data_IF_344412009612
#
_entry.id   IF_344412009612
#
_cell.length_a   1.000
_cell.length_b   1.000
_cell.length_c   1.000
_cell.angle_alpha   90.00
_cell.angle_beta   90.00
_cell.angle_gamma   90.00
#
_symmetry.space_group_name_H-M   'P 1'
#
loop_
_entity.id
_entity.type
_entity.pdbx_description
1 polymer ?
#
# COMPACT_ATOMS: atom_id res chain seq x y z
N UNK A 1 2.00 47.71 7.50
CA UNK A 1 1.50 46.79 6.83
C UNK A 1 2.61 46.18 6.39
N UNK A 2 2.97 44.91 6.93
CA UNK A 2 3.77 43.58 6.86
C UNK A 2 2.97 42.69 5.78
N UNK A 3 3.47 42.64 4.90
CA UNK A 3 2.87 41.34 4.20
C UNK A 3 3.28 40.00 4.64
N UNK A 4 2.72 39.49 5.41
CA UNK A 4 3.59 37.86 5.39
C UNK A 4 3.23 37.56 4.17
N UNK A 5 4.68 37.18 3.78
CA UNK A 5 4.62 35.89 2.51
C UNK A 5 4.31 34.74 3.08
N UNK A 6 3.32 34.10 2.32
CA UNK A 6 2.60 32.61 2.34
C UNK A 6 4.10 31.54 2.74
N UNK A 7 3.47 30.63 3.43
CA UNK A 7 4.93 29.11 3.45
C UNK A 7 5.56 29.23 2.33
N UNK A 8 6.39 28.99 1.68
CA UNK A 8 6.68 28.92 0.09
C UNK A 8 6.21 27.02 0.72
N UNK A 9 5.25 27.16 -0.57
CA UNK A 9 4.97 25.40 -0.63
C UNK A 9 6.22 24.62 -0.68
N UNK A 10 7.07 24.30 0.60
CA UNK A 10 8.25 23.48 0.07
C UNK A 10 7.87 22.38 -0.68
N UNK A 11 8.60 22.26 -2.05
CA UNK A 11 8.53 21.10 -2.40
C UNK A 11 8.20 19.96 -2.49
N UNK A 12 7.12 18.58 -2.63
CA UNK A 12 7.20 17.11 -2.00
C UNK A 12 8.97 16.72 -2.03
N UNK A 13 9.08 15.91 -1.28
CA UNK A 13 10.69 15.10 -1.88
C UNK A 13 10.98 14.42 -3.01
N UNK A 14 11.48 13.91 -3.22
CA UNK A 14 10.86 13.17 -4.71
C UNK A 14 13.02 12.46 -5.05
N UNK A 15 13.21 11.45 -5.56
CA UNK A 15 14.15 11.36 -6.30
C UNK A 15 13.78 11.07 -8.25
N UNK A 16 14.66 10.88 -8.54
CA UNK A 16 15.20 10.70 -10.04
C UNK A 16 15.45 9.03 -10.36
N UNK A 17 14.75 8.29 -11.03
CA UNK A 17 14.81 7.22 -11.30
C UNK A 17 15.30 7.15 -13.25
N UNK A 18 16.45 6.37 -13.75
CA UNK A 18 16.50 6.51 -15.16
C UNK A 18 16.75 5.20 -16.05
N UNK A 19 15.90 5.28 -17.30
CA UNK A 19 16.66 4.37 -17.89
C UNK A 19 17.67 4.63 -18.12
N UNK A 20 18.73 4.01 -18.09
CA UNK A 20 20.50 4.15 -18.60
C UNK A 20 20.52 3.23 -20.30
N UNK A 21 20.74 4.44 -21.55
CA UNK A 21 21.50 4.06 -22.10
C UNK A 21 22.25 3.12 -21.90
N UNK A 22 22.33 1.56 -22.91
CA UNK A 22 22.99 1.01 -23.25
C UNK A 22 24.23 1.22 -24.39
N UNK A 23 25.84 0.98 -23.97
CA UNK A 23 26.78 1.54 -24.76
C UNK A 23 26.63 1.29 -26.19
N UNK A 24 26.19 0.08 -26.30
CA UNK A 24 26.04 -1.16 -27.32
C UNK A 24 24.83 -0.44 -28.26
N UNK A 25 24.13 -0.24 -28.14
CA UNK A 25 22.40 0.40 -28.53
C UNK A 25 22.97 1.51 -29.46
N UNK A 26 22.96 1.46 -30.80
CA UNK A 26 23.10 2.09 -32.17
C UNK A 26 21.63 3.29 -32.61
N UNK A 27 21.11 2.23 -32.12
CA UNK A 27 19.09 3.06 -32.19
C UNK A 27 18.42 2.85 -30.77
N UNK A 28 17.83 4.62 -31.30
CA UNK A 28 16.66 5.09 -30.23
C UNK A 28 15.97 3.32 -29.25
N UNK A 29 15.30 3.75 -28.78
CA UNK A 29 14.12 3.03 -28.43
C UNK A 29 12.65 2.89 -29.33
N UNK A 30 12.64 2.17 -29.88
CA UNK A 30 11.20 2.11 -30.47
C UNK A 30 10.14 2.98 -30.19
N UNK A 31 9.79 2.71 -29.03
CA UNK A 31 8.55 3.12 -28.05
C UNK A 31 8.92 4.32 -27.42
N UNK A 32 9.70 5.02 -27.79
CA UNK A 32 10.32 6.37 -26.71
C UNK A 32 9.82 7.50 -26.84
N UNK A 33 8.43 7.64 -28.19
CA UNK A 33 7.02 8.16 -27.74
C UNK A 33 6.47 8.34 -26.98
N UNK A 34 6.08 7.18 -27.29
CA UNK A 34 5.19 6.44 -26.25
C UNK A 34 5.03 6.37 -24.80
N UNK A 35 6.69 6.13 -24.48
CA UNK A 35 7.05 6.46 -22.82
C UNK A 35 6.90 7.88 -22.45
N UNK A 36 7.23 8.92 -23.35
CA UNK A 36 6.94 10.23 -22.92
C UNK A 36 5.67 10.66 -22.92
N UNK A 37 4.60 10.26 -24.35
CA UNK A 37 3.75 10.35 -23.86
C UNK A 37 2.58 10.08 -22.99
N UNK A 38 2.94 9.63 -21.55
CA UNK A 38 2.61 8.82 -20.32
C UNK A 38 2.61 10.34 -19.69
N UNK A 39 3.18 11.65 -19.80
CA UNK A 39 3.28 13.00 -19.02
C UNK A 39 2.24 13.41 -19.16
N UNK A 40 1.08 13.47 -20.33
CA UNK A 40 0.13 13.95 -20.27
C UNK A 40 -1.30 12.84 -19.23
N UNK A 41 -1.32 11.65 -19.13
CA UNK A 41 -1.63 10.99 -17.78
C UNK A 41 -1.37 11.72 -16.66
N UNK A 42 0.01 12.02 -16.37
CA UNK A 42 0.22 12.69 -15.16
C UNK A 42 -0.43 13.97 -15.37
N UNK A 43 0.13 14.54 -16.01
CA UNK A 43 -0.83 16.06 -16.18
C UNK A 43 -2.33 15.99 -15.76
N UNK A 44 -3.03 15.10 -16.30
CA UNK A 44 -4.47 15.35 -15.96
C UNK A 44 -5.06 13.92 -14.53
N UNK A 45 -3.51 14.12 -13.64
CA UNK A 45 -4.27 14.01 -12.73
C UNK A 45 -4.12 12.54 -12.38
N UNK A 46 -3.69 11.88 -13.32
CA UNK A 46 -3.91 10.07 -13.23
C UNK A 46 -2.95 9.77 -12.93
N UNK A 47 -2.97 8.77 -11.47
CA UNK A 47 -2.07 8.17 -11.00
C UNK A 47 -0.86 7.31 -11.52
N UNK A 48 -0.07 7.37 -12.17
CA UNK A 48 0.93 6.68 -13.04
C UNK A 48 2.03 5.94 -12.28
N UNK A 49 2.34 4.82 -12.95
CA UNK A 49 3.44 4.09 -11.80
C UNK A 49 4.24 3.78 -12.64
N UNK A 50 5.89 3.96 -12.25
CA UNK A 50 7.01 2.85 -12.64
C UNK A 50 7.38 1.60 -11.95
N UNK A 51 7.07 0.81 -12.46
CA UNK A 51 7.14 -0.58 -11.72
C UNK A 51 8.76 -1.09 -11.70
N UNK A 52 9.66 -1.25 -10.61
CA UNK A 52 10.56 -1.63 -10.59
C UNK A 52 11.07 -2.98 -9.62
N UNK A 53 12.08 -3.69 -10.16
CA UNK A 53 11.87 -4.78 -9.94
C UNK A 53 13.78 -5.37 -10.07
N UNK A 54 14.09 -6.06 -9.16
CA UNK A 54 15.38 -7.22 -9.57
C UNK A 54 15.21 -8.55 -9.00
N UNK A 55 14.15 -8.95 -10.22
CA UNK A 55 13.68 -10.28 -10.01
C UNK A 55 12.89 -10.83 -8.85
N UNK A 56 13.80 -10.09 -7.62
CA UNK A 56 13.17 -11.25 -6.51
C UNK A 56 12.31 -10.28 -5.62
N UNK A 57 12.32 -9.00 -5.97
CA UNK A 57 11.20 -7.83 -5.20
C UNK A 57 11.16 -7.25 -6.37
N UNK A 58 9.85 -6.55 -5.63
CA UNK A 58 9.23 -5.65 -6.88
C UNK A 58 8.66 -4.30 -5.73
N UNK A 59 9.11 -3.16 -6.76
CA UNK A 59 8.33 -1.94 -6.28
C UNK A 59 7.64 -0.85 -6.83
N UNK A 60 6.85 -0.28 -6.96
CA UNK A 60 6.12 0.56 -7.40
C UNK A 60 5.88 2.20 -7.02
N UNK A 61 6.84 3.10 -8.05
CA UNK A 61 7.37 4.50 -7.96
C UNK A 61 5.59 4.93 -8.38
N UNK A 62 5.65 6.33 -7.80
CA UNK A 62 4.36 8.02 -7.91
C UNK A 62 5.27 8.05 -8.96
N UNK A 63 4.49 8.67 -10.31
CA UNK A 63 5.40 9.37 -11.68
C UNK A 63 5.07 10.61 -11.55
N UNK A 64 5.48 11.82 -11.15
CA UNK A 64 5.34 12.97 -11.33
C UNK A 64 6.18 13.52 -12.36
N UNK A 65 7.06 12.96 -13.33
CA UNK A 65 7.94 13.51 -14.23
C UNK A 65 8.27 12.59 -15.43
N UNK A 66 8.01 12.53 -16.82
CA UNK A 66 8.78 11.64 -17.22
C UNK A 66 9.60 13.01 -18.46
N UNK A 67 10.90 12.86 -18.82
CA UNK A 67 11.51 13.44 -18.94
C UNK A 67 12.81 12.66 -20.20
N UNK A 68 12.96 13.31 -21.51
CA UNK A 68 14.58 12.87 -22.38
C UNK A 68 15.26 13.74 -22.10
N UNK A 69 15.48 14.95 -21.46
CA UNK A 69 16.26 15.68 -20.88
C UNK A 69 17.60 15.54 -20.30
N UNK A 70 18.89 16.38 -20.57
CA UNK A 70 19.60 15.53 -19.46
C UNK A 70 19.92 16.79 -18.29
N UNK A 71 19.31 15.91 -17.80
CA UNK A 71 19.06 16.57 -15.94
C UNK A 71 20.16 16.78 -15.61
N UNK A 72 20.60 15.80 -15.47
CA UNK A 72 22.41 16.14 -14.82
C UNK A 72 23.16 16.88 -15.53
N UNK A 73 23.04 17.42 -16.84
CA UNK A 73 23.81 18.60 -17.26
C UNK A 73 22.67 19.86 -17.08
N UNK A 74 21.56 19.99 -17.73
CA UNK A 74 20.76 21.27 -17.36
C UNK A 74 20.36 21.86 -15.90
N UNK A 75 20.12 20.82 -15.03
CA UNK A 75 19.99 21.32 -13.91
C UNK A 75 20.91 20.22 -12.72
N UNK A 76 22.20 20.61 -12.39
CA UNK A 76 22.94 20.14 -11.87
C UNK A 76 22.95 20.64 -10.61
N UNK A 77 21.90 21.11 -9.67
CA UNK A 77 21.36 20.63 -8.25
C UNK A 77 20.80 19.47 -8.06
N UNK A 78 19.91 18.76 -9.01
CA UNK A 78 19.20 17.27 -9.29
C UNK A 78 20.60 16.56 -9.16
N UNK A 79 21.20 16.46 -9.30
CA UNK A 79 22.25 15.43 -8.69
C UNK A 79 21.78 14.93 -7.25
N UNK A 80 21.52 15.51 -6.46
CA UNK A 80 21.57 15.36 -4.69
C UNK A 80 20.43 14.46 -4.63
N UNK A 81 19.15 14.49 -6.06
CA UNK A 81 18.15 13.72 -5.40
C UNK A 81 18.33 12.57 -6.74
N UNK A 82 19.40 12.27 -6.79
CA UNK A 82 19.27 10.73 -7.64
C UNK A 82 20.29 9.82 -7.24
N UNK A 83 20.42 8.22 -6.78
CA UNK A 83 21.45 7.67 -6.83
C UNK A 83 23.06 7.83 -8.02
N UNK A 84 23.92 8.17 -6.92
CA UNK A 84 25.25 8.23 -7.35
C UNK A 84 26.03 7.32 -8.91
N UNK A 85 25.35 6.59 -8.74
CA UNK A 85 26.01 5.80 -9.88
C UNK A 85 25.05 6.01 -11.32
N UNK A 86 24.53 6.75 -11.17
CA UNK A 86 23.83 7.71 -12.28
C UNK A 86 24.74 8.56 -13.15
N UNK A 87 25.44 9.32 -12.16
CA UNK A 87 26.36 9.99 -12.64
C UNK A 87 27.38 9.86 -13.92
N UNK A 88 27.35 10.37 -14.78
CA UNK A 88 28.42 10.22 -15.99
C UNK A 88 27.75 9.20 -16.82
N UNK A 89 26.62 9.08 -16.89
CA UNK A 89 25.82 8.06 -17.70
C UNK A 89 25.18 8.29 -18.20
N UNK A 90 24.84 7.78 -19.81
CA UNK A 90 23.41 8.80 -20.79
C UNK A 90 22.35 7.66 -20.23
N UNK A 91 20.93 8.56 -20.03
CA UNK A 91 19.72 7.99 -19.80
C UNK A 91 19.21 8.18 -21.17
N UNK A 92 18.15 7.55 -21.13
CA UNK A 92 17.02 7.85 -22.26
C UNK A 92 15.99 8.62 -21.96
N UNK A 93 15.27 7.97 -20.99
CA UNK A 93 14.20 8.79 -20.11
C UNK A 93 15.04 8.41 -18.73
N UNK A 94 13.87 9.70 -18.00
CA UNK A 94 14.02 10.59 -16.91
C UNK A 94 12.72 10.18 -15.89
N UNK A 95 12.75 9.74 -14.74
CA UNK A 95 11.27 9.31 -14.08
C UNK A 95 11.46 10.28 -12.94
N UNK A 96 11.10 11.25 -12.27
CA UNK A 96 10.55 11.75 -11.47
C UNK A 96 9.62 11.08 -10.70
N UNK A 97 10.12 10.60 -9.49
CA UNK A 97 9.36 10.03 -8.18
C UNK A 97 8.73 10.25 -6.98
N UNK A 98 7.84 10.69 -6.62
CA UNK A 98 7.61 11.30 -5.47
C UNK A 98 7.28 10.87 -4.11
N UNK A 99 6.87 8.87 -4.78
CA UNK A 99 7.02 8.20 -3.54
C UNK A 99 7.48 6.57 -4.41
N UNK A 100 7.90 6.02 -3.28
CA UNK A 100 8.29 4.62 -3.49
C UNK A 100 7.53 3.25 -2.70
N UNK A 101 6.62 2.66 -3.09
CA UNK A 101 6.09 1.63 -2.47
C UNK A 101 6.72 0.29 -3.20
N UNK A 102 6.88 -0.50 -1.75
CA UNK A 102 7.08 -1.90 -1.94
C UNK A 102 6.32 -3.02 -1.70
N UNK A 103 5.69 -3.42 -2.87
CA UNK A 103 4.83 -4.65 -3.37
C UNK A 103 5.25 -6.09 -3.01
N UNK A 104 6.63 -6.39 -2.86
CA UNK A 104 6.85 -7.53 -2.70
C UNK A 104 8.76 -7.68 -2.69
N UNK A 105 8.66 -8.20 -1.55
CA UNK A 105 9.94 -8.20 -1.09
C UNK A 105 11.07 -9.62 -0.93
N UNK A 106 11.59 -9.83 -1.39
CA UNK A 106 12.55 -11.15 -1.15
C UNK A 106 11.99 -12.50 -1.72
N UNK A 107 10.87 -12.63 -2.63
CA UNK A 107 10.22 -13.63 -2.96
C UNK A 107 9.65 -13.00 -4.80
N UNK A 108 10.66 -14.40 -5.38
CA UNK A 108 10.80 -14.55 -6.92
C UNK A 108 9.03 -14.68 -7.41
N UNK A 109 8.81 -15.93 -6.45
CA UNK A 109 7.44 -16.58 -6.82
C UNK A 109 6.63 -15.27 -6.93
N UNK A 110 6.34 -14.87 -5.62
CA UNK A 110 4.95 -13.53 -5.42
C UNK A 110 5.73 -12.44 -6.76
N UNK A 111 6.81 -12.20 -6.54
CA UNK A 111 7.33 -11.07 -7.49
C UNK A 111 6.47 -11.57 -9.47
N UNK A 112 7.08 -12.96 -9.48
CA UNK A 112 6.45 -13.24 -10.63
C UNK A 112 4.48 -13.29 -10.65
N UNK A 113 4.24 -13.26 -10.06
CA UNK A 113 2.70 -13.69 -9.71
C UNK A 113 2.03 -12.21 -9.79
N UNK A 114 2.78 -11.17 -9.09
CA UNK A 114 2.24 -9.95 -9.11
C UNK A 114 2.51 -8.74 -10.71
N UNK A 115 3.68 -9.32 -11.05
CA UNK A 115 3.87 -8.91 -12.71
C UNK A 115 3.15 -9.73 -13.57
N UNK A 116 2.78 -10.88 -13.19
CA UNK A 116 1.34 -11.67 -14.06
C UNK A 116 0.06 -10.68 -14.30
N UNK A 117 -0.17 -9.70 -13.16
CA UNK A 117 -1.52 -8.85 -13.24
C UNK A 117 -1.04 -7.47 -14.24
N UNK A 118 0.18 -7.34 -14.70
CA UNK A 118 0.51 -6.29 -15.84
C UNK A 118 0.11 -7.26 -17.41
N UNK A 119 -0.71 -6.27 -18.29
CA UNK A 119 -0.46 -6.37 -19.49
C UNK A 119 0.75 -5.86 -20.28
N UNK A 120 1.06 -6.18 -20.80
CA UNK A 120 2.26 -5.49 -22.01
C UNK A 120 1.59 -5.34 -23.17
N UNK A 121 1.58 -4.04 -23.63
CA UNK A 121 0.55 -3.55 -24.68
C UNK A 121 1.27 -3.22 -25.96
N UNK A 122 2.96 -3.96 -25.80
CA UNK A 122 3.61 -4.08 -26.89
C UNK A 122 3.69 -5.61 -27.38
N UNK A 123 2.77 -6.30 -26.28
CA UNK A 123 3.59 -7.90 -26.98
C UNK A 123 2.15 -8.42 -26.40
N UNK A 124 0.86 -7.97 -27.51
CA UNK A 124 -0.13 -8.84 -28.05
C UNK A 124 -1.05 -8.86 -26.58
N UNK A 125 -0.77 -7.82 -25.73
CA UNK A 125 -1.22 -7.72 -24.10
C UNK A 125 -1.67 -8.78 -23.37
N UNK A 126 -0.58 -9.44 -23.67
CA UNK A 126 0.08 -10.82 -22.98
C UNK A 126 0.50 -10.60 -21.39
N UNK A 127 0.06 -11.32 -20.14
CA UNK A 127 0.70 -11.22 -19.12
C UNK A 127 1.98 -10.66 -18.82
N UNK A 128 2.95 -9.77 -18.24
CA UNK A 128 4.11 -9.81 -18.15
C UNK A 128 4.80 -10.80 -17.31
N UNK A 129 5.83 -11.57 -18.35
CA UNK A 129 6.63 -12.44 -17.61
C UNK A 129 7.93 -11.97 -17.47
N UNK A 130 8.72 -12.56 -16.46
CA UNK A 130 10.29 -12.14 -15.85
C UNK A 130 11.22 -12.93 -16.41
N UNK A 131 11.07 -14.18 -17.60
CA UNK A 131 11.81 -14.74 -17.84
C UNK A 131 11.61 -14.40 -19.53
N UNK A 132 10.34 -13.70 -19.97
CA UNK A 132 9.89 -14.08 -21.52
C UNK A 132 10.02 -12.72 -21.67
N UNK A 133 10.20 -11.84 -23.05
CA UNK A 133 9.22 -10.64 -23.45
C UNK A 133 9.75 -9.12 -22.44
N UNK A 134 10.61 -9.47 -22.06
CA UNK A 134 11.63 -8.13 -20.89
C UNK A 134 12.34 -7.92 -22.15
N UNK A 135 11.93 -7.24 -23.43
CA UNK A 135 12.74 -7.15 -24.34
C UNK A 135 12.62 -5.28 -24.68
N UNK A 136 13.92 -4.45 -24.55
CA UNK A 136 13.44 -2.92 -25.05
C UNK A 136 12.51 -2.46 -23.75
N UNK A 137 13.11 -2.55 -22.67
CA UNK A 137 12.68 -1.66 -21.54
C UNK A 137 12.73 -0.30 -21.51
N UNK A 138 11.78 0.38 -21.14
CA UNK A 138 10.83 0.08 -19.76
C UNK A 138 9.39 -0.41 -20.87
N UNK A 139 8.94 -1.24 -20.49
CA UNK A 139 7.65 -2.08 -20.76
C UNK A 139 6.69 -1.47 -20.67
N UNK A 140 5.44 -1.00 -21.75
CA UNK A 140 4.46 -0.44 -21.51
C UNK A 140 3.45 -1.42 -21.09
N UNK A 141 2.69 -0.94 -20.13
CA UNK A 141 1.99 -2.10 -19.14
C UNK A 141 0.25 -1.62 -18.86
N UNK A 142 -0.83 -2.11 -18.85
CA UNK A 142 -1.94 -1.93 -18.26
C UNK A 142 -2.02 -3.06 -17.01
N UNK A 143 -3.02 -2.25 -16.24
CA UNK A 143 -3.79 -3.04 -15.23
C UNK A 143 -4.91 -3.14 -15.12
N UNK A 144 -6.11 -4.06 -14.55
CA UNK A 144 -7.42 -4.14 -15.21
C UNK A 144 -8.24 -3.85 -13.90
N UNK A 145 -7.18 -4.48 -12.64
CA UNK A 145 -7.69 -3.96 -11.37
C UNK A 145 -7.60 -2.70 -11.07
N UNK A 146 -7.06 -1.68 -11.50
CA UNK A 146 -7.25 -0.28 -11.49
C UNK A 146 -6.33 -0.09 -9.97
N UNK A 147 -5.55 -0.36 -9.89
CA UNK A 147 -5.08 -0.37 -8.43
C UNK A 147 -4.19 0.78 -8.32
N UNK A 148 -4.59 1.02 -7.27
CA UNK A 148 -4.26 2.93 -6.46
C UNK A 148 -3.12 2.77 -5.18
N UNK A 149 -2.18 2.72 -5.59
CA UNK A 149 -0.69 2.53 -4.34
C UNK A 149 -0.92 3.49 -3.55
N UNK A 150 -1.34 4.80 -4.40
CA UNK A 150 -0.74 5.77 -3.49
C UNK A 150 -1.94 6.82 -2.83
N UNK A 151 -3.35 6.84 -3.63
CA UNK A 151 -4.80 6.95 -2.90
C UNK A 151 -4.51 7.57 -1.17
N UNK A 152 -4.87 6.19 -0.75
CA UNK A 152 -4.63 6.06 0.66
C UNK A 152 -3.43 6.36 1.50
N UNK A 153 -2.94 6.88 0.87
CA UNK A 153 -1.26 7.17 1.55
C UNK A 153 -1.77 8.01 3.10
N UNK A 154 -1.99 9.42 2.96
CA UNK A 154 -2.67 10.00 3.89
C UNK A 154 -2.67 9.48 5.12
N UNK A 155 -3.83 9.17 5.00
CA UNK A 155 -4.80 8.37 6.18
C UNK A 155 -4.20 6.82 6.61
N UNK A 156 -3.42 6.27 5.93
CA UNK A 156 -2.40 5.24 6.28
C UNK A 156 -1.25 5.82 6.91
N UNK A 157 -0.36 6.41 6.46
CA UNK A 157 0.87 6.68 6.98
C UNK A 157 1.07 7.93 7.97
N UNK A 158 0.08 9.21 8.42
CA UNK A 158 -0.40 9.65 8.92
C UNK A 158 0.37 11.12 8.20
N UNK A 159 0.75 11.26 6.79
CA UNK A 159 0.97 12.03 6.34
C UNK A 159 2.89 12.39 5.42
N UNK A 160 2.95 11.15 6.17
CA UNK A 160 4.64 10.53 5.64
C UNK A 160 4.15 9.84 4.66
N UNK A 161 6.13 9.75 3.73
CA UNK A 161 6.00 8.64 2.14
C UNK A 161 5.76 7.62 3.12
N UNK A 162 5.39 6.36 1.76
CA UNK A 162 5.76 5.02 2.20
C UNK A 162 7.17 4.42 1.95
N UNK A 163 8.20 5.46 1.14
CA UNK A 163 9.35 4.86 0.93
C UNK A 163 10.53 5.64 2.95
N UNK A 164 9.41 6.42 3.43
CA UNK A 164 10.10 6.90 4.57
C UNK A 164 9.85 5.75 5.81
N UNK A 165 8.57 5.22 5.44
CA UNK A 165 8.17 4.12 6.22
C UNK A 165 8.90 3.10 6.57
N UNK A 166 9.22 2.63 5.24
CA UNK A 166 9.68 1.28 4.82
C UNK A 166 11.50 1.53 5.36
N UNK A 167 12.01 2.86 5.40
CA UNK A 167 13.54 2.94 5.06
C UNK A 167 13.59 2.84 7.03
N UNK A 168 12.83 3.24 8.09
CA UNK A 168 13.04 3.18 9.18
C UNK A 168 13.78 2.08 9.72
N UNK A 169 13.50 0.73 9.79
CA UNK A 169 13.53 -0.28 9.85
C UNK A 169 14.46 -1.22 9.13
N UNK A 170 14.80 -0.67 7.64
CA UNK A 170 15.23 -1.19 6.45
C UNK A 170 16.21 -2.50 6.97
N UNK A 171 15.99 -3.80 6.88
CA UNK A 171 16.47 -4.89 6.97
C UNK A 171 15.73 -6.00 7.93
N UNK A 172 15.48 -4.97 9.20
CA UNK A 172 14.60 -5.91 10.32
C UNK A 172 13.29 -6.21 9.84
N UNK A 173 12.70 -5.24 8.72
CA UNK A 173 11.43 -5.48 8.44
C UNK A 173 11.55 -6.25 7.18
N UNK A 174 12.57 -6.44 6.68
CA UNK A 174 12.37 -7.40 5.13
C UNK A 174 12.75 -8.76 5.94
N UNK A 175 13.66 -9.10 7.40
CA UNK A 175 13.79 -10.66 7.72
C UNK A 175 12.50 -10.76 8.31
N UNK A 176 11.87 -9.80 9.09
CA UNK A 176 10.37 -10.19 9.64
C UNK A 176 9.70 -10.84 9.06
N UNK A 177 9.18 -9.79 7.60
CA UNK A 177 8.48 -10.38 7.03
C UNK A 177 8.33 -11.68 6.29
N UNK A 178 9.94 -11.90 6.19
CA UNK A 178 10.18 -13.48 5.90
C UNK A 178 9.89 -14.45 6.77
N UNK A 179 10.04 -14.28 7.95
CA UNK A 179 9.69 -14.62 8.88
C UNK A 179 8.39 -14.87 9.52
N UNK A 180 7.34 -13.40 9.55
CA UNK A 180 5.70 -14.00 9.32
C UNK A 180 5.03 -14.46 8.14
N UNK A 181 5.62 -14.24 6.74
CA UNK A 181 5.55 -15.41 5.86
C UNK A 181 5.49 -16.94 6.12
N UNK A 182 6.66 -17.22 6.00
CA UNK A 182 7.33 -18.31 6.09
C UNK A 182 6.78 -19.51 7.49
N UNK A 183 6.84 -18.32 9.04
CA UNK A 183 6.83 -19.35 10.01
C UNK A 183 5.51 -19.43 10.80
N UNK A 184 4.58 -18.04 10.30
CA UNK A 184 3.18 -17.62 11.08
C UNK A 184 2.15 -17.85 10.69
N UNK A 185 1.82 -16.78 8.98
CA UNK A 185 1.26 -16.78 8.50
C UNK A 185 0.84 -17.60 7.15
N UNK A 186 2.12 -18.07 6.82
CA UNK A 186 2.08 -18.73 5.81
C UNK A 186 2.07 -18.28 4.25
N UNK A 187 2.14 -19.06 3.37
CA UNK A 187 2.27 -18.27 1.83
C UNK A 187 0.93 -17.82 1.27
N UNK A 188 0.11 -19.09 1.32
CA UNK A 188 -1.54 -18.59 1.11
C UNK A 188 -1.77 -17.04 1.28
N UNK A 189 -1.88 -17.18 3.03
CA UNK A 189 -2.34 -15.69 3.72
C UNK A 189 -1.39 -14.42 3.22
N UNK A 190 -0.40 -14.69 3.65
CA UNK A 190 0.47 -13.95 2.95
C UNK A 190 0.78 -13.30 1.83
N UNK A 191 0.43 -13.96 0.92
CA UNK A 191 -0.19 -13.60 -1.07
C UNK A 191 -0.97 -12.35 -0.97
N UNK A 192 -2.25 -13.18 -0.44
CA UNK A 192 -3.28 -11.83 -0.27
C UNK A 192 -3.31 -10.99 0.41
N UNK A 193 -2.78 -10.49 1.48
CA UNK A 193 -2.49 -9.16 2.26
C UNK A 193 -2.43 -7.96 1.42
N UNK A 194 -2.61 -7.17 1.46
CA UNK A 194 -2.66 -5.88 1.52
C UNK A 194 -0.84 -5.61 1.52
N UNK A 195 0.10 -5.40 0.60
CA UNK A 195 1.11 -4.92 0.59
C UNK A 195 1.42 -3.37 1.99
N UNK A 196 0.35 -2.76 2.20
CA UNK A 196 0.78 -1.99 3.30
C UNK A 196 0.55 -2.87 4.52
N UNK A 197 -0.25 -4.21 4.46
CA UNK A 197 -0.30 -5.02 5.58
C UNK A 197 0.82 -5.37 5.88
N UNK A 198 1.44 -5.84 4.83
CA UNK A 198 2.81 -6.76 4.95
C UNK A 198 4.12 -5.45 6.06
N UNK A 199 4.14 -4.12 5.65
CA UNK A 199 4.96 -3.33 5.78
C UNK A 199 4.31 -3.52 7.55
N UNK A 200 2.96 -2.63 7.98
CA UNK A 200 3.04 -2.29 9.18
C UNK A 200 2.80 -3.91 10.43
N UNK A 201 2.92 -4.86 9.98
CA UNK A 201 2.85 -6.07 10.66
C UNK A 201 4.50 -6.23 10.77
N UNK A 202 5.58 -6.29 9.99
CA UNK A 202 6.40 -6.31 9.83
C UNK A 202 7.09 -4.98 10.89
N UNK A 203 7.38 -4.07 10.61
CA UNK A 203 7.38 -2.58 11.27
C UNK A 203 7.20 -3.38 12.93
N UNK A 204 5.69 -3.35 13.37
CA UNK A 204 5.27 -3.48 14.17
C UNK A 204 5.82 -4.64 15.28
N UNK A 205 6.19 -5.53 14.31
CA UNK A 205 7.35 -7.13 14.96
C UNK A 205 8.63 -6.47 15.44
N UNK A 206 9.46 -5.70 14.32
CA UNK A 206 10.42 -5.15 14.57
C UNK A 206 10.83 -4.09 16.09
N UNK A 207 9.98 -3.08 16.10
CA UNK A 207 9.74 -2.46 17.04
C UNK A 207 9.41 -3.58 18.67
N UNK A 208 8.41 -4.16 18.15
CA UNK A 208 7.83 -5.07 19.75
C UNK A 208 9.05 -5.86 20.23
N UNK A 209 9.66 -6.64 19.29
CA UNK A 209 10.52 -7.63 19.32
C UNK A 209 12.12 -6.95 20.04
N UNK A 210 12.14 -6.13 19.73
CA UNK A 210 13.56 -4.99 19.82
C UNK A 210 13.38 -4.87 21.14
N UNK A 211 12.48 -4.37 21.42
CA UNK A 211 11.88 -3.22 23.28
C UNK A 211 11.03 -4.55 23.59
N UNK A 212 11.05 -5.68 23.61
CA UNK A 212 9.95 -6.78 24.21
C UNK A 212 10.44 -6.98 26.02
N UNK A 213 11.31 -6.73 26.37
CA UNK A 213 12.54 -6.68 27.36
C UNK A 213 12.33 -5.39 28.56
N UNK A 214 12.29 -4.16 27.64
CA UNK A 214 12.17 -2.88 28.37
C UNK A 214 10.83 -2.64 28.72
N UNK A 215 10.60 -2.58 30.00
CA UNK A 215 9.52 -1.84 31.07
C UNK A 215 8.96 -0.66 30.94
N UNK A 216 10.11 0.26 30.46
CA UNK A 216 9.52 1.73 30.33
C UNK A 216 9.57 2.03 28.96
N UNK A 217 9.12 1.17 28.09
CA UNK A 217 9.35 1.30 26.26
C UNK A 217 7.80 1.29 26.32
N UNK A 218 6.95 2.40 25.82
CA UNK A 218 6.08 3.14 25.36
C UNK A 218 5.35 2.14 23.98
N UNK A 219 4.67 1.09 24.27
CA UNK A 219 4.47 0.37 22.81
C UNK A 219 3.08 0.65 22.05
N UNK A 220 2.93 2.19 21.74
CA UNK A 220 2.24 3.16 21.32
C UNK A 220 2.11 2.99 19.76
N UNK A 221 3.38 2.65 19.37
CA UNK A 221 3.75 2.77 17.86
C UNK A 221 3.51 1.42 17.30
N UNK A 222 3.92 0.36 18.37
CA UNK A 222 3.46 -1.13 17.75
C UNK A 222 2.12 -0.89 17.68
N UNK A 223 1.25 -0.74 18.67
CA UNK A 223 -0.25 -1.20 18.55
C UNK A 223 -0.68 0.02 17.83
N UNK A 224 -0.91 0.94 17.03
CA UNK A 224 -0.79 1.41 16.01
C UNK A 224 -0.93 1.01 14.44
N UNK A 225 -0.03 0.46 14.48
CA UNK A 225 1.18 -0.30 12.86
C UNK A 225 -0.01 -1.54 13.13
N UNK A 226 -0.43 -2.63 14.64
CA UNK A 226 -1.20 -3.42 14.48
C UNK A 226 -2.84 -3.11 13.87
N UNK A 227 -3.08 -1.99 14.33
CA UNK A 227 -4.53 -1.30 14.36
C UNK A 227 -4.91 -1.00 12.42
N UNK A 228 -3.23 -0.35 12.29
CA UNK A 228 -3.27 0.00 10.56
C UNK A 228 -3.02 -1.24 9.72
N UNK A 229 -2.79 -2.32 9.98
CA UNK A 229 -2.65 -3.64 9.47
C UNK A 229 -4.11 -4.05 9.35
N UNK A 230 -4.94 -4.24 10.56
CA UNK A 230 -6.07 -4.53 10.30
C UNK A 230 -7.10 -3.41 9.88
N UNK A 231 -7.19 -2.47 9.92
CA UNK A 231 -7.77 -1.59 9.02
C UNK A 231 -7.73 -1.51 7.79
N UNK A 232 -6.34 -1.89 6.93
CA UNK A 232 -6.14 -1.55 5.70
C UNK A 232 -6.72 -3.10 4.98
N UNK A 233 -6.42 -4.21 6.28
CA UNK A 233 -7.34 -5.64 5.59
C UNK A 233 -8.68 -5.19 5.52
N UNK A 234 -9.67 -5.06 6.21
CA UNK A 234 -10.74 -4.71 6.42
C UNK A 234 -11.16 -4.08 5.31
N UNK A 235 -10.79 -2.63 4.81
CA UNK A 235 -11.39 -1.57 3.68
C UNK A 235 -11.26 -2.87 2.53
N UNK A 236 -9.97 -3.82 2.63
CA UNK A 236 -9.99 -4.34 1.67
C UNK A 236 -10.82 -5.51 0.71
N UNK A 237 -11.67 -5.82 2.11
CA UNK A 237 -12.11 -7.17 1.97
C UNK A 237 -13.73 -6.51 1.75
N UNK A 238 -14.39 -5.36 2.83
CA UNK A 238 -15.26 -4.69 2.76
C UNK A 238 -15.64 -4.42 1.95
N UNK A 239 -15.08 -3.28 1.23
CA UNK A 239 -15.82 -2.26 0.23
C UNK A 239 -15.73 -3.37 -1.41
N UNK A 240 -14.90 -3.41 -1.44
CA UNK A 240 -14.73 -3.86 -2.95
C UNK A 240 -15.57 -5.07 -2.86
N UNK A 241 -16.32 -5.98 -1.81
CA UNK A 241 -16.94 -7.23 -1.88
C UNK A 241 -18.62 -6.21 -1.95
N UNK A 242 -18.59 -5.44 -1.07
CA UNK A 242 -20.00 -4.43 -0.83
C UNK A 242 -20.62 -3.92 -2.68
N UNK A 243 -19.66 -3.44 -3.06
CA UNK A 243 -19.46 -2.73 -4.24
C UNK A 243 -20.02 -3.82 -5.16
N UNK A 244 -19.37 -4.76 -5.42
CA UNK A 244 -19.75 -6.23 -6.10
C UNK A 244 -21.51 -6.63 -5.98
N UNK A 245 -21.99 -6.81 -5.00
CA UNK A 245 -23.12 -6.68 -4.90
C UNK A 245 -24.26 -5.75 -4.92
N UNK A 246 -23.60 -4.09 -4.80
CA UNK A 246 -24.88 -2.60 -4.69
C UNK A 246 -24.25 -2.06 -5.85
N UNK A 247 -23.18 -3.08 -6.76
CA UNK A 247 -23.03 -1.82 -8.12
C UNK A 247 -24.66 -2.00 -9.01
N UNK A 248 -25.15 -1.16 -9.21
CA UNK A 248 -26.19 -0.96 -10.04
C UNK A 248 -27.89 -0.87 -8.81
N UNK A 249 -27.33 -1.07 -7.53
CA UNK A 249 -28.92 -0.99 -6.76
C UNK A 249 -28.91 0.71 -6.71
N UNK A 250 -30.17 1.15 -6.65
CA UNK A 250 -30.58 2.20 -6.19
C UNK A 250 -29.82 3.22 -5.04
N UNK A 251 -29.41 4.49 -5.07
CA UNK A 251 -28.71 5.46 -4.06
C UNK A 251 -29.43 4.60 -2.77
N UNK A 252 -30.89 5.27 -2.52
CA UNK A 252 -31.38 4.90 -1.20
C UNK A 252 -30.92 3.39 -0.76
N UNK A 253 -30.13 2.40 -1.12
CA UNK A 253 -30.04 1.03 -0.74
C UNK A 253 -28.37 0.89 -0.92
N UNK A 254 -27.50 1.69 -1.39
CA UNK A 254 -26.39 2.07 -1.28
C UNK A 254 -25.20 2.95 -1.19
N UNK A 255 -26.27 3.88 -0.83
CA UNK A 255 -25.49 5.21 0.32
C UNK A 255 -25.53 5.41 1.35
N UNK A 256 -24.63 5.56 2.53
CA UNK A 256 -24.42 5.60 3.71
C UNK A 256 -23.96 6.82 4.16
N UNK A 257 -24.77 7.43 5.16
CA UNK A 257 -23.89 8.59 6.12
C UNK A 257 -23.01 7.91 7.05
N UNK A 258 -21.86 8.79 6.83
CA UNK A 258 -20.13 8.39 7.54
C UNK A 258 -20.03 9.94 7.86
N UNK A 259 -20.00 10.22 8.83
CA UNK A 259 -18.97 11.40 9.91
C UNK A 259 -19.35 12.53 8.75
N UNK A 260 -20.90 12.61 8.52
CA UNK A 260 -21.64 14.10 7.76
C UNK A 260 -21.55 13.76 6.41
N UNK A 261 -20.76 12.76 5.81
CA UNK A 261 -20.22 12.46 4.84
C UNK A 261 -21.38 11.31 4.03
N UNK A 262 -21.92 11.29 2.54
CA UNK A 262 -22.36 10.47 1.88
C UNK A 262 -21.15 9.55 1.37
N UNK A 263 -21.67 8.66 1.41
CA UNK A 263 -20.48 7.19 0.72
C UNK A 263 -21.43 5.86 -0.01
N UNK A 264 -20.92 6.40 -1.41
CA UNK A 264 -21.09 5.55 -2.15
C UNK A 264 -21.13 4.00 -2.02
N UNK A 265 -21.61 2.72 -1.76
CA UNK A 265 -21.19 1.55 -1.04
C UNK A 265 -21.12 0.99 -2.45
N UNK A 266 -21.53 1.25 -3.64
CA UNK A 266 -21.72 0.75 -5.04
C UNK A 266 -20.70 1.29 -5.93
N UNK A 267 -20.14 2.38 -5.45
CA UNK A 267 -18.80 3.20 -6.18
C UNK A 267 -17.54 2.76 -5.61
N UNK A 268 -16.46 3.26 -5.68
CA UNK A 268 -15.12 3.20 -5.07
C UNK A 268 -15.53 4.09 -3.72
N UNK A 269 -14.97 3.29 -2.43
CA UNK A 269 -15.01 4.41 -1.69
C UNK A 269 -13.70 4.50 -0.72
N UNK A 270 -13.23 5.86 -0.42
CA UNK A 270 -12.04 5.89 -0.02
C UNK A 270 -11.52 5.13 1.33
N UNK A 271 -10.34 4.81 1.64
CA UNK A 271 -9.87 4.09 2.83
C UNK A 271 -10.74 4.77 4.29
N UNK A 272 -11.22 4.16 5.32
CA UNK A 272 -12.43 4.14 6.10
C UNK A 272 -11.44 4.26 7.69
N UNK A 273 -11.79 4.42 8.87
CA UNK A 273 -10.92 4.45 9.86
C UNK A 273 -11.60 3.07 10.70
N UNK A 274 -10.57 2.49 11.43
CA UNK A 274 -10.72 1.44 12.71
C UNK A 274 -13.09 1.87 13.17
N UNK A 275 -12.66 2.70 13.65
CA UNK A 275 -13.67 3.48 14.16
C UNK A 275 -15.26 3.33 13.48
N UNK A 276 -14.80 4.39 12.07
CA UNK A 276 -15.95 3.89 11.08
C UNK A 276 -16.08 2.49 10.47
N UNK A 277 -15.25 1.95 10.69
CA UNK A 277 -15.65 0.67 9.59
C UNK A 277 -16.60 -0.27 10.98
N UNK A 278 -16.12 -0.14 12.37
CA UNK A 278 -17.04 -0.73 13.71
C UNK A 278 -18.15 0.13 12.96
N UNK A 279 -18.58 1.00 13.67
CA UNK A 279 -20.02 1.56 13.25
C UNK A 279 -20.42 1.15 12.17
N UNK A 280 -20.48 1.34 10.63
CA UNK A 280 -20.98 0.61 9.73
C UNK A 280 -21.34 -1.27 10.11
N UNK A 281 -20.42 -1.65 10.26
CA UNK A 281 -20.80 -3.26 10.71
C UNK A 281 -21.66 -3.26 11.87
N UNK A 282 -21.21 -2.48 12.96
CA UNK A 282 -22.76 -2.32 14.20
C UNK A 282 -23.82 -1.73 13.84
N UNK A 283 -23.72 -0.81 12.88
CA UNK A 283 -25.27 0.28 13.12
C UNK A 283 -25.98 0.04 11.65
N UNK A 284 -25.17 0.16 10.73
CA UNK A 284 -25.59 0.34 9.17
C UNK A 284 -26.23 -0.43 8.86
N UNK A 285 -27.52 -0.87 8.42
CA UNK A 285 -28.68 -1.70 7.96
C UNK A 285 -28.29 -2.50 6.15
N UNK A 286 -27.93 -0.93 5.96
CA UNK A 286 -27.33 -1.43 4.47
C UNK A 286 -26.10 -2.10 4.23
N UNK A 287 -25.34 -1.71 5.10
CA UNK A 287 -23.73 -2.77 5.16
C UNK A 287 -23.92 -4.20 5.76
N UNK A 288 -25.16 -4.25 7.03
CA UNK A 288 -25.10 -5.67 7.09
C UNK A 288 -25.95 -6.63 6.23
N UNK A 289 -26.96 -5.70 5.34
CA UNK A 289 -27.14 -6.67 4.72
C UNK A 289 -26.55 -6.86 3.57
N UNK A 290 -25.80 -6.16 3.28
CA UNK A 290 -24.78 -6.56 2.03
C UNK A 290 -23.95 -7.31 2.50
N UNK A 291 -22.98 -7.61 3.60
CA UNK A 291 -22.11 -8.16 4.66
C UNK A 291 -22.64 -9.65 4.84
N UNK A 292 -24.13 -10.22 4.93
CA UNK A 292 -24.70 -10.86 4.50
C UNK A 292 -24.86 -11.90 3.43
N UNK A 293 -25.19 -10.61 2.50
CA UNK A 293 -25.59 -11.42 0.82
C UNK A 293 -24.11 -11.69 0.40
N UNK A 294 -23.02 -11.15 0.84
CA UNK A 294 -21.84 -11.26 -0.02
C UNK A 294 -20.77 -12.16 0.62
N UNK A 295 -21.06 -12.04 1.94
CA UNK A 295 -20.01 -12.99 2.98
C UNK A 295 -20.43 -13.92 3.50
N UNK A 296 -21.10 -14.84 2.97
CA UNK A 296 -22.27 -15.73 3.68
C UNK A 296 -21.58 -17.02 4.55
N UNK A 297 -19.93 -17.08 4.40
CA UNK A 297 -19.54 -17.70 5.42
C UNK A 297 -18.56 -16.83 6.51
N UNK A 298 -18.79 -15.89 6.52
CA UNK A 298 -17.79 -14.71 7.18
C UNK A 298 -18.77 -13.84 8.41
N UNK A 299 -20.17 -13.72 7.65
CA UNK A 299 -21.28 -12.23 7.85
C UNK A 299 -21.20 -12.35 9.83
N UNK A 300 -21.50 -13.94 9.66
CA UNK A 300 -21.67 -14.09 11.61
C UNK A 300 -20.76 -13.33 12.58
N UNK A 301 -19.37 -13.77 12.14
CA UNK A 301 -18.09 -13.16 12.58
C UNK A 301 -18.09 -11.49 12.61
N UNK A 302 -18.36 -11.20 11.12
CA UNK A 302 -17.98 -9.69 11.15
C UNK A 302 -18.90 -8.55 11.32
N UNK A 303 -20.07 -9.22 11.61
CA UNK A 303 -21.13 -8.49 12.32
C UNK A 303 -21.19 -8.70 13.62
N UNK A 304 -21.05 -9.70 14.29
CA UNK A 304 -21.11 -10.15 15.78
C UNK A 304 -19.64 -9.81 16.48
N UNK A 305 -18.59 -10.56 16.32
CA UNK A 305 -17.32 -10.76 16.91
C UNK A 305 -16.50 -9.67 16.97
N UNK A 306 -15.82 -9.14 15.44
CA UNK A 306 -15.04 -8.52 14.96
C UNK A 306 -15.12 -6.96 15.65
N UNK A 307 -16.55 -6.16 15.70
CA UNK A 307 -16.66 -5.10 16.34
C UNK A 307 -16.32 -4.84 17.72
N UNK A 308 -16.41 -6.24 18.62
CA UNK A 308 -15.76 -5.78 19.81
C UNK A 308 -14.18 -5.97 19.68
N UNK A 309 -13.47 -6.77 18.67
CA UNK A 309 -12.03 -6.82 18.46
C UNK A 309 -11.47 -5.22 18.05
N UNK A 310 -12.27 -4.64 16.88
CA UNK A 310 -11.84 -3.49 16.65
C UNK A 310 -12.36 -2.22 17.80
N UNK A 311 -13.32 -2.53 18.90
CA UNK A 311 -12.98 -1.64 20.08
C UNK A 311 -11.65 -1.78 20.94
N UNK A 312 -11.33 -2.69 21.07
CA UNK A 312 -9.81 -2.90 21.59
C UNK A 312 -9.03 -2.33 21.29
N UNK A 313 -8.91 -2.34 19.94
CA UNK A 313 -7.52 -1.93 18.83
C UNK A 313 -8.10 -0.31 18.36
N UNK A 314 -9.53 0.21 19.16
CA UNK A 314 -9.61 1.69 18.73
C UNK A 314 -9.41 2.60 19.83
N UNK A 315 -9.59 1.68 21.32
CA UNK A 315 -9.15 2.11 22.37
C UNK A 315 -7.79 2.18 22.99
N UNK A 316 -6.69 1.49 22.30
CA UNK A 316 -5.27 1.72 22.51
C UNK A 316 -4.78 2.42 21.23
N UNK A 317 -5.59 2.79 20.39
CA UNK A 317 -5.16 3.60 19.47
C UNK A 317 -5.27 5.22 19.37
N UNK A 318 -5.74 5.10 21.05
CA UNK A 318 -6.35 6.44 21.32
C UNK A 318 -5.39 7.00 22.51
N UNK A 319 -4.01 8.18 23.15
CA UNK A 319 -3.52 8.07 23.86
C UNK A 319 -4.22 8.98 24.41
N UNK A 320 -5.27 9.69 24.34
CA UNK A 320 -6.25 10.67 25.02
C UNK A 320 -7.14 9.97 25.51
N UNK A 321 -7.73 8.18 25.52
CA UNK A 321 -8.46 7.59 26.25
C UNK A 321 -8.02 7.16 27.21
N UNK A 322 -6.79 6.54 27.15
CA UNK A 322 -5.55 6.33 28.13
C UNK A 322 -4.43 7.17 28.63
N UNK A 323 -4.35 7.77 29.94
CA UNK A 323 -4.04 8.59 29.76
C UNK A 323 -1.92 8.23 30.49
N UNK A 324 -1.80 7.62 29.78
CA UNK A 324 -0.58 6.79 30.17
C UNK A 324 0.07 5.82 28.65
N UNK A 325 1.45 5.52 28.75
CA UNK A 325 1.62 5.02 27.80
C UNK A 325 1.18 3.67 27.49
N UNK A 326 1.34 3.05 26.50
CA UNK A 326 0.81 1.27 25.87
C UNK A 326 2.11 0.38 26.85
N UNK A 327 1.72 0.08 27.96
CA UNK A 327 2.33 -1.13 28.28
C UNK A 327 2.24 -2.12 27.57
N UNK A 328 3.67 -3.00 28.33
CA UNK A 328 3.82 -5.15 27.31
C UNK A 328 2.89 -5.32 27.37
N UNK A 329 2.14 -5.76 28.60
CA UNK A 329 0.95 -6.66 28.56
C UNK A 329 -0.02 -6.44 27.56
N UNK A 330 -0.44 -4.95 27.62
CA UNK A 330 -1.43 -4.57 26.63
C UNK A 330 -1.02 -5.06 25.29
N UNK A 331 -0.01 -4.55 24.75
CA UNK A 331 0.76 -4.94 23.51
C UNK A 331 1.11 -6.56 22.97
N UNK A 332 1.06 -7.18 23.92
CA UNK A 332 1.38 -8.54 24.40
C UNK A 332 -0.37 -9.22 23.75
N UNK A 333 -1.40 -8.57 24.34
CA UNK A 333 -2.51 -9.25 23.98
C UNK A 333 -2.80 -8.59 22.94
N UNK A 334 -2.57 -7.64 22.35
CA UNK A 334 -3.24 -6.78 21.17
C UNK A 334 -2.07 -7.65 19.99
N UNK A 335 -1.21 -8.10 20.06
CA UNK A 335 -0.76 -8.70 19.29
C UNK A 335 -0.55 -9.71 18.95
N UNK A 336 -0.83 -11.06 20.24
CA UNK A 336 -1.48 -12.03 19.95
C UNK A 336 -3.05 -12.37 19.13
N UNK A 337 -3.75 -11.04 19.52
CA UNK A 337 -5.03 -11.13 19.08
C UNK A 337 -4.71 -10.59 17.36
N UNK A 338 -4.21 -9.84 17.02
CA UNK A 338 -4.34 -8.94 15.36
C UNK A 338 -3.02 -10.27 14.72
N UNK A 339 -1.89 -10.97 15.17
CA UNK A 339 -1.43 -11.63 14.36
C UNK A 339 -1.52 -13.14 14.67
N UNK A 340 -2.18 -13.81 15.44
CA UNK A 340 -2.63 -14.85 15.72
C UNK A 340 -1.72 -15.84 16.85
N UNK A 341 -0.47 -15.13 17.85
CA UNK A 341 -0.16 -15.74 19.05
C UNK A 341 -1.11 -16.57 19.67
N UNK A 342 -0.95 -18.30 19.50
CA UNK A 342 -1.82 -19.23 19.89
C UNK A 342 -3.23 -19.44 19.85
N UNK A 343 -3.55 -18.70 18.68
CA UNK A 343 -4.87 -19.16 17.79
C UNK A 343 -4.99 -18.35 16.97
N UNK A 344 -6.19 -18.34 15.81
CA UNK A 344 -6.49 -18.21 14.55
C UNK A 344 -6.29 -16.06 15.01
N UNK A 345 -5.19 -15.34 14.40
CA UNK A 345 -5.11 -14.16 14.05
C UNK A 345 -6.43 -13.07 13.40
N UNK A 346 -6.64 -11.98 13.64
CA UNK A 346 -7.80 -11.08 13.19
C UNK A 346 -7.66 -11.09 11.59
N UNK A 347 -6.25 -10.96 11.59
CA UNK A 347 -5.91 -10.37 10.03
C UNK A 347 -5.90 -11.99 9.43
N UNK A 348 -5.48 -12.72 9.67
CA UNK A 348 -5.52 -14.04 9.44
C UNK A 348 -7.57 -14.37 8.70
N UNK A 349 -7.81 -14.06 9.31
CA UNK A 349 -9.23 -14.38 9.53
C UNK A 349 -9.82 -13.38 8.17
N UNK A 350 -9.49 -12.00 8.41
CA UNK A 350 -10.14 -11.19 7.19
C UNK A 350 -9.20 -11.92 5.74
N UNK A 351 -8.33 -12.26 5.96
CA UNK A 351 -7.39 -12.57 4.54
C UNK A 351 -8.10 -13.68 4.05
N UNK A 352 -8.29 -14.52 4.83
CA UNK A 352 -9.21 -15.97 4.69
C UNK A 352 -11.20 -15.85 4.09
N UNK A 353 -11.19 -14.51 4.82
CA UNK A 353 -12.76 -14.12 4.46
C UNK A 353 -12.40 -13.90 2.72
N UNK A 354 -11.01 -12.73 2.66
CA UNK A 354 -11.14 -12.36 1.52
C UNK A 354 -11.07 -13.70 -0.09
N UNK A 355 -10.32 -14.25 0.18
CA UNK A 355 -9.86 -15.81 -0.39
C UNK A 355 -11.52 -16.41 -0.75
N UNK A 356 -12.78 -16.35 0.21
CA UNK A 356 -13.72 -16.90 -0.07
C UNK A 356 -14.64 -16.03 -0.43
N UNK A 357 -14.66 -14.71 -0.39
CA UNK A 357 -15.52 -13.48 -1.08
C UNK A 357 -15.46 -13.63 -2.88
#
# INVERSE_FOLDING_TARGET
RDHALAPEEEEPPFVWSAKLKSPNRQQPLPHGAEVLALQAQIDEGIETHLYLTDYRSLNVGLVDEITDEDVLSDTPGEAEHMPAYYHGRPADFWFRLLDLRRLVADDTVATITELQKLRNVRYHDRPVSLYGGMVELPLLVTREDNARWFADAAPLTEGRLWAQLDAEQRGETERLSRELRDNLLGHLVWAVLEPATHTFLANAEAVFRSRREDPRFDFSGPAISYAKAVETELNALLFPTLRRVLRGARPSEREVSVEGRRLDLGGQVPHQSIGTLRNLLQHNEVVQRAVRAALQHDHAWLLGQLPYQLTRLADLRNPAAHSGSVGREAAVALRDEVVGVGGEGVVVRIARARMRA
#
